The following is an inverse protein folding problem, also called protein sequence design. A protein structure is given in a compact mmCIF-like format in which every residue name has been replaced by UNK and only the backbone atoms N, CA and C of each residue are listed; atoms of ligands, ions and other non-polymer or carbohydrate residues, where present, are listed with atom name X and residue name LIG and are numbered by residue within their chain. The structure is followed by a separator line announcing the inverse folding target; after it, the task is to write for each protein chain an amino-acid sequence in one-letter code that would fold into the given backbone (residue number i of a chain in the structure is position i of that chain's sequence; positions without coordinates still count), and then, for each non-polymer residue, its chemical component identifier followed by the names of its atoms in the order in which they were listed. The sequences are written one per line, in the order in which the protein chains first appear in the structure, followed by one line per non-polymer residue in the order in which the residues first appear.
data_IF_751990788809
#
_entry.id   IF_751990788809
#
_cell.length_a   1.000
_cell.length_b   1.000
_cell.length_c   1.000
_cell.angle_alpha   90.00
_cell.angle_beta   90.00
_cell.angle_gamma   90.00
#
_symmetry.space_group_name_H-M   'P 1'
#
loop_
_entity.id
_entity.type
_entity.pdbx_description
1 polymer ?
#
# COMPACT_ATOMS: atom_id res chain seq x y z
N UNK A 1 46.48 -8.09 -21.57
CA UNK A 1 45.94 -8.79 -20.44
C UNK A 1 45.04 -8.16 -19.71
N UNK A 2 44.24 -6.65 -20.18
CA UNK A 2 43.15 -6.12 -19.26
C UNK A 2 41.88 -6.11 -20.10
N UNK A 3 41.23 -7.62 -20.22
CA UNK A 3 40.16 -7.37 -21.10
C UNK A 3 39.43 -8.59 -20.50
N UNK A 4 39.66 -9.01 -19.07
CA UNK A 4 39.05 -10.01 -18.51
C UNK A 4 38.12 -9.52 -17.40
N UNK A 5 38.36 -7.67 -16.88
CA UNK A 5 37.82 -7.21 -15.90
C UNK A 5 36.67 -6.64 -16.73
N UNK A 6 36.37 -7.37 -17.77
CA UNK A 6 35.03 -6.75 -18.42
C UNK A 6 33.73 -7.60 -18.37
N UNK A 7 33.55 -8.39 -17.97
CA UNK A 7 32.87 -9.23 -17.60
C UNK A 7 32.61 -10.28 -16.22
N UNK A 8 31.54 -10.10 -15.32
CA UNK A 8 30.83 -10.51 -14.53
C UNK A 8 31.14 -9.83 -13.16
N UNK A 9 30.82 -8.65 -12.45
CA UNK A 9 30.41 -9.12 -11.34
C UNK A 9 30.40 -7.86 -10.53
N UNK A 10 30.61 -6.66 -10.16
CA UNK A 10 31.15 -6.08 -8.87
C UNK A 10 31.21 -4.59 -8.97
N UNK A 11 31.46 -3.72 -10.89
CA UNK A 11 31.66 -2.58 -10.96
C UNK A 11 30.88 -1.80 -11.88
N UNK A 12 30.27 -0.70 -11.81
CA UNK A 12 29.49 0.09 -12.29
C UNK A 12 27.66 -0.93 -12.08
N UNK A 13 26.47 -0.44 -11.73
CA UNK A 13 26.14 0.93 -10.85
C UNK A 13 25.46 1.21 -10.12
N UNK A 14 25.69 1.59 -9.26
CA UNK A 14 24.44 1.94 -8.04
C UNK A 14 23.22 2.45 -8.98
N UNK A 15 22.55 1.92 -9.54
CA UNK A 15 21.62 2.26 -9.80
C UNK A 15 20.48 2.69 -9.17
N UNK A 16 20.34 3.48 -8.64
CA UNK A 16 19.42 4.12 -7.72
C UNK A 16 17.73 3.33 -8.05
N UNK A 17 17.57 2.71 -7.04
CA UNK A 17 16.15 1.34 -7.48
C UNK A 17 15.04 2.39 -7.21
N UNK A 18 15.01 3.48 -7.73
CA UNK A 18 14.20 4.57 -7.09
C UNK A 18 13.18 4.38 -8.69
N UNK A 19 13.28 3.74 -9.91
CA UNK A 19 13.17 3.50 -10.81
C UNK A 19 12.47 1.59 -10.81
N UNK A 20 12.32 1.64 -9.81
CA UNK A 20 11.44 0.19 -9.62
C UNK A 20 10.42 0.25 -11.08
N UNK A 21 10.34 0.45 -12.18
CA UNK A 21 9.61 0.31 -13.15
C UNK A 21 8.93 -1.12 -12.78
N UNK A 22 7.63 -0.86 -11.54
CA UNK A 22 6.86 -2.08 -10.90
C UNK A 22 6.91 -3.15 -12.04
N UNK A 23 7.39 -4.13 -12.65
CA UNK A 23 6.86 -5.50 -12.37
C UNK A 23 5.08 -5.46 -12.49
N UNK A 24 4.22 -5.70 -13.30
CA UNK A 24 2.91 -5.59 -12.82
C UNK A 24 2.75 -7.46 -12.39
N UNK A 25 1.65 -7.03 -11.12
CA UNK A 25 1.49 -8.45 -10.36
C UNK A 25 1.59 -9.85 -11.43
N UNK A 26 0.83 -9.40 -12.86
CA UNK A 26 1.06 -10.62 -13.69
C UNK A 26 2.14 -10.89 -14.40
N UNK A 27 3.47 -10.30 -14.16
CA UNK A 27 4.80 -11.11 -14.61
C UNK A 27 5.14 -11.47 -13.56
N UNK A 28 5.02 -11.42 -12.17
CA UNK A 28 5.45 -11.86 -10.96
C UNK A 28 5.46 -13.38 -11.33
N UNK A 29 6.47 -14.40 -10.93
CA UNK A 29 6.73 -16.14 -11.18
C UNK A 29 6.32 -16.23 -9.68
N UNK A 30 5.14 -17.03 -9.22
CA UNK A 30 4.98 -17.76 -7.85
C UNK A 30 5.76 -18.49 -7.44
N UNK A 31 6.54 -19.20 -7.96
CA UNK A 31 7.14 -20.45 -8.07
C UNK A 31 8.95 -19.96 -7.86
N UNK A 32 9.04 -18.33 -7.91
CA UNK A 32 10.43 -18.02 -7.71
C UNK A 32 10.63 -17.48 -6.49
N UNK A 33 11.44 -17.66 -5.43
CA UNK A 33 11.58 -17.34 -3.79
C UNK A 33 11.23 -15.55 -3.83
N UNK A 34 12.07 -14.74 -4.87
CA UNK A 34 11.66 -13.73 -4.87
C UNK A 34 10.59 -12.47 -4.34
N UNK A 35 10.20 -13.39 -6.24
CA UNK A 35 8.69 -12.92 -6.50
C UNK A 35 7.37 -13.27 -5.73
N UNK A 36 8.00 -14.85 -5.01
CA UNK A 36 6.46 -14.70 -4.31
C UNK A 36 6.73 -13.86 -3.20
N UNK A 37 7.97 -13.96 -2.15
CA UNK A 37 8.05 -13.02 -1.32
C UNK A 37 7.71 -11.51 -1.72
N UNK A 38 8.21 -10.77 -2.91
CA UNK A 38 7.29 -9.94 -3.67
C UNK A 38 5.70 -8.80 -3.45
N UNK A 39 5.64 -10.79 -3.72
CA UNK A 39 4.22 -10.99 -3.69
C UNK A 39 2.98 -10.76 -2.75
N UNK A 40 3.77 -11.54 -1.59
CA UNK A 40 3.37 -11.70 -0.52
C UNK A 40 3.02 -10.55 0.13
N UNK A 41 4.29 -9.48 0.37
CA UNK A 41 4.70 -8.24 0.84
C UNK A 41 3.67 -7.33 0.48
N UNK A 42 3.65 -7.42 -1.21
CA UNK A 42 2.34 -6.47 -1.76
C UNK A 42 1.04 -6.64 -1.60
N UNK A 43 0.65 -7.48 -0.92
CA UNK A 43 -0.65 -8.12 -1.05
C UNK A 43 -1.10 -7.44 0.45
N UNK A 44 0.11 -7.84 1.50
CA UNK A 44 -0.40 -7.32 3.09
C UNK A 44 -0.50 -6.44 2.89
N UNK A 45 0.72 -5.03 2.67
CA UNK A 45 0.27 -3.91 1.96
C UNK A 45 -1.20 -3.13 1.42
N UNK A 46 -1.19 -3.78 0.49
CA UNK A 46 -2.88 -3.91 0.17
C UNK A 46 -3.94 -3.93 0.91
N UNK A 47 -4.30 -5.30 1.59
CA UNK A 47 -4.90 -5.15 2.77
C UNK A 47 -4.77 -3.93 3.99
N UNK A 48 -3.40 -3.63 4.26
CA UNK A 48 -3.62 -2.75 5.64
C UNK A 48 -4.10 -1.85 4.90
N UNK A 49 -4.09 -1.20 3.75
CA UNK A 49 -4.51 0.08 3.22
C UNK A 49 -5.86 0.10 3.34
N UNK A 50 -6.37 -1.35 2.79
CA UNK A 50 -7.97 -1.35 2.44
C UNK A 50 -8.87 -1.22 3.76
N UNK A 51 -8.20 -1.66 4.81
CA UNK A 51 -8.48 -1.42 6.49
C UNK A 51 -8.41 -0.39 6.86
N UNK A 52 -7.49 0.43 6.35
CA UNK A 52 -7.00 1.76 6.75
C UNK A 52 -8.49 2.67 6.54
N UNK A 53 -8.10 2.64 4.92
CA UNK A 53 -9.55 3.12 4.62
C UNK A 53 -10.69 3.05 5.13
N UNK A 54 -11.23 1.91 5.11
CA UNK A 54 -12.50 1.80 5.84
C UNK A 54 -12.72 1.82 6.91
N UNK A 55 -11.61 2.34 7.93
CA UNK A 55 -12.00 2.89 9.51
C UNK A 55 -11.70 4.28 9.08
N UNK A 56 -11.16 4.75 8.77
CA UNK A 56 -11.94 6.36 8.30
C UNK A 56 -13.32 6.90 7.67
N UNK A 57 -13.36 5.81 6.75
CA UNK A 57 -15.00 5.61 6.57
C UNK A 57 -15.71 5.66 7.34
N UNK A 58 -15.70 4.68 8.38
CA UNK A 58 -16.66 4.42 9.43
C UNK A 58 -16.34 5.82 10.58
N UNK A 59 -15.29 6.06 10.66
CA UNK A 59 -14.93 7.33 11.50
C UNK A 59 -15.75 8.31 11.02
N UNK A 60 -15.93 8.54 10.11
CA UNK A 60 -16.46 10.08 9.28
C UNK A 60 -17.66 10.02 9.51
N UNK A 61 -18.21 8.58 8.88
CA UNK A 61 -19.79 7.79 9.38
C UNK A 61 -20.42 8.04 10.43
N UNK A 62 -19.78 7.85 11.74
CA UNK A 62 -20.01 8.24 13.02
C UNK A 62 -20.21 9.27 13.44
N UNK A 63 -18.78 10.52 13.07
CA UNK A 63 -18.64 11.85 13.67
C UNK A 63 -19.82 12.56 12.50
N UNK A 64 -20.32 12.25 11.06
CA UNK A 64 -21.57 12.87 10.32
C UNK A 64 -22.82 12.60 11.38
N UNK A 65 -23.13 11.22 11.76
CA UNK A 65 -24.37 10.95 12.51
C UNK A 65 -24.02 11.57 14.41
N UNK A 66 -23.62 11.82 14.45
CA UNK A 66 -23.03 12.50 15.74
C UNK A 66 -23.27 13.71 15.24
N UNK A 67 -22.70 14.71 14.21
CA UNK A 67 -23.65 16.31 14.20
C UNK A 67 -24.50 16.15 13.54
N UNK A 68 -24.72 15.26 12.98
CA UNK A 68 -26.36 15.43 12.79
C UNK A 68 -27.84 15.21 13.92
N UNK A 69 -27.48 14.47 14.82
CA UNK A 69 -27.67 13.99 15.77
C UNK A 69 -28.30 15.30 17.03
N UNK A 70 -26.93 15.81 16.99
CA UNK A 70 -27.08 17.18 17.69
C UNK A 70 -27.11 18.14 17.04
N UNK A 71 -27.38 18.37 15.67
CA UNK A 71 -27.75 19.47 15.02
C UNK A 71 -29.50 19.47 14.72
N UNK A 72 -29.77 18.14 15.42
CA UNK A 72 -32.16 18.01 15.07
C UNK A 72 -31.94 18.32 16.68
N UNK A 73 -32.46 19.64 16.63
CA UNK A 73 -32.65 20.58 17.97
C UNK A 73 -33.18 19.42 18.66
N UNK A 74 -33.23 19.29 20.42
CA UNK A 74 -33.96 18.58 21.17
C UNK A 74 -35.13 19.02 21.60
N UNK A 75 -36.59 18.62 20.75
CA UNK A 75 -37.79 18.95 20.71
C UNK A 75 -38.26 17.95 21.39
N UNK A 76 -37.49 18.09 22.56
CA UNK A 76 -37.59 17.46 24.03
C UNK A 76 -39.24 18.92 24.48
N UNK A 77 -40.49 18.38 23.83
CA UNK A 77 -41.16 18.22 25.18
C UNK A 77 -40.86 19.99 26.26
N UNK A 78 -41.64 20.56 26.20
CA UNK A 78 -41.52 21.80 26.82
C UNK A 78 -43.19 21.82 27.30
N UNK A 79 -43.97 21.53 27.99
CA UNK A 79 -45.39 21.59 28.52
C UNK A 79 -46.41 21.26 27.45
#
# INVERSE_FOLDING_TARGET
MAEDLSKNGLELESVSLTNFNQTSKEHFNPNNAFDAEGLTKLTQETERRRRERNEVEQDVEVAVREKNRDALPHTGTAD
#
